data_IF_681240517825
#
_entry.id   IF_681240517825
#
_cell.length_a   1.000
_cell.length_b   1.000
_cell.length_c   1.000
_cell.angle_alpha   90.00
_cell.angle_beta   90.00
_cell.angle_gamma   90.00
#
_symmetry.space_group_name_H-M   'P 1'
#
loop_
_entity.id
_entity.type
_entity.pdbx_description
1 polymer ?
#
# COMPACT_ATOMS: atom_id res chain seq x y z
N UNK A 1 13.70 17.47 -3.75
CA UNK A 1 15.21 18.28 -3.29
C UNK A 1 16.43 17.73 -1.83
N UNK A 2 15.86 17.07 -1.29
CA UNK A 2 16.14 16.54 0.00
C UNK A 2 17.61 15.67 -0.48
N UNK A 3 16.81 14.93 -1.54
CA UNK A 3 17.68 13.72 -2.16
C UNK A 3 19.15 14.31 -3.15
N UNK A 4 19.34 15.71 -3.44
CA UNK A 4 19.86 16.20 -4.16
C UNK A 4 21.31 16.65 -3.32
N UNK A 5 20.53 17.05 -2.48
CA UNK A 5 21.58 17.62 -0.85
C UNK A 5 21.63 15.84 0.03
N UNK A 6 21.91 14.99 -0.36
CA UNK A 6 21.63 13.68 0.40
C UNK A 6 21.37 13.16 1.98
N UNK A 7 20.11 14.08 2.19
CA UNK A 7 19.34 14.46 3.74
C UNK A 7 18.03 13.80 3.65
N UNK A 8 18.00 13.01 4.74
CA UNK A 8 16.62 12.33 5.02
C UNK A 8 15.36 13.29 4.98
N UNK A 9 14.79 12.59 3.78
CA UNK A 9 12.83 13.41 3.88
C UNK A 9 11.97 13.04 5.25
N UNK A 10 11.86 14.04 5.84
CA UNK A 10 10.96 13.91 6.68
C UNK A 10 9.79 15.08 5.90
N UNK A 11 8.18 13.67 5.62
CA UNK A 11 7.32 14.26 5.01
C UNK A 11 5.96 14.09 5.80
N UNK A 12 5.26 14.75 5.98
CA UNK A 12 3.32 14.30 6.12
C UNK A 12 3.06 13.19 4.90
N UNK A 13 2.02 12.39 5.87
CA UNK A 13 1.36 11.31 5.15
C UNK A 13 -0.09 11.91 5.45
N UNK A 14 -1.25 10.72 5.41
CA UNK A 14 -2.16 10.52 6.23
C UNK A 14 -3.17 11.67 6.48
N UNK A 15 -2.94 12.91 5.85
CA UNK A 15 -3.77 14.11 6.16
C UNK A 15 -5.38 14.08 5.80
N UNK A 16 -5.93 14.42 5.60
CA UNK A 16 -7.38 14.69 5.39
C UNK A 16 -7.93 16.24 6.03
N UNK A 17 -8.75 16.77 5.48
CA UNK A 17 -9.69 18.08 5.77
C UNK A 17 -11.27 17.22 5.63
N UNK A 18 -11.06 15.55 6.05
CA UNK A 18 -12.55 15.32 6.24
C UNK A 18 -12.74 15.33 7.92
N UNK A 19 -13.76 15.53 8.68
CA UNK A 19 -14.45 15.76 9.75
C UNK A 19 -14.96 14.88 10.40
N UNK A 20 -14.54 13.19 9.47
CA UNK A 20 -15.34 11.90 9.96
C UNK A 20 -14.86 11.10 9.19
N UNK A 21 -14.55 9.83 9.48
CA UNK A 21 -14.11 8.26 9.08
C UNK A 21 -15.15 8.37 7.26
N UNK A 22 -14.82 8.92 6.73
CA UNK A 22 -15.42 8.78 5.31
C UNK A 22 -14.80 8.69 4.67
N UNK A 23 -15.43 8.45 2.84
CA UNK A 23 -14.42 8.16 1.66
C UNK A 23 -13.47 9.36 1.58
N UNK A 24 -14.25 10.37 1.66
CA UNK A 24 -13.10 12.10 1.26
C UNK A 24 -11.84 11.66 2.27
N UNK A 25 -12.12 11.04 3.49
CA UNK A 25 -10.90 10.47 4.31
C UNK A 25 -10.46 9.55 3.58
N UNK A 26 -10.69 8.65 3.36
CA UNK A 26 -10.01 7.41 2.68
C UNK A 26 -9.36 8.03 1.33
N UNK A 27 -9.77 8.74 0.64
CA UNK A 27 -9.07 9.23 -0.65
C UNK A 27 -7.95 9.87 -0.80
N UNK A 28 -8.40 11.12 0.17
CA UNK A 28 -7.00 12.14 0.29
C UNK A 28 -6.24 11.06 0.94
N UNK A 29 -6.29 10.02 2.19
CA UNK A 29 -4.85 10.01 3.04
C UNK A 29 -4.67 8.91 2.04
N UNK A 30 -5.08 7.95 1.39
CA UNK A 30 -4.36 7.14 0.32
C UNK A 30 -3.33 7.42 -0.53
N UNK A 31 -4.10 8.54 -1.71
CA UNK A 31 -3.44 9.60 -2.32
C UNK A 31 -2.06 9.82 -1.83
N UNK A 32 -2.36 10.55 -0.75
CA UNK A 32 -1.27 11.47 -0.17
C UNK A 32 -0.19 10.79 0.49
N UNK A 33 -0.08 9.19 0.94
CA UNK A 33 0.78 8.35 1.62
C UNK A 33 1.19 7.55 -0.03
N UNK A 34 0.96 6.92 -1.05
CA UNK A 34 1.41 7.15 -2.00
C UNK A 34 2.28 7.44 -3.04
N UNK A 35 1.66 8.81 -2.85
CA UNK A 35 2.59 9.63 -3.49
C UNK A 35 3.77 10.44 -2.07
N UNK A 36 3.45 10.56 -1.25
CA UNK A 36 4.73 10.58 -0.28
C UNK A 36 6.15 9.18 -0.10
N UNK A 37 5.33 8.44 -0.35
CA UNK A 37 6.04 6.31 -0.62
C UNK A 37 6.90 6.56 -1.50
N UNK A 38 6.09 7.05 -3.11
CA UNK A 38 6.65 6.85 -4.14
C UNK A 38 7.98 7.76 -4.48
N UNK A 39 8.00 9.47 -3.38
CA UNK A 39 8.65 10.33 -3.45
C UNK A 39 10.14 9.71 -2.80
N UNK A 40 10.30 8.52 -2.15
CA UNK A 40 11.29 7.71 -1.70
C UNK A 40 11.60 9.01 -0.02
N UNK A 41 10.57 9.06 0.49
CA UNK A 41 10.39 9.74 1.95
C UNK A 41 10.93 8.68 3.09
N UNK A 42 12.06 9.00 3.63
CA UNK A 42 12.80 8.27 5.02
C UNK A 42 11.64 7.81 5.71
N UNK A 43 10.69 8.86 6.46
CA UNK A 43 10.18 9.29 7.72
C UNK A 43 8.35 10.05 7.24
N UNK A 44 7.54 8.89 7.47
CA UNK A 44 6.44 9.45 7.00
C UNK A 44 5.93 9.77 8.62
N UNK A 45 5.76 11.24 8.90
CA UNK A 45 5.13 11.32 10.10
C UNK A 45 3.34 11.45 9.83
N UNK A 46 2.38 11.23 11.04
CA UNK A 46 1.35 12.31 11.12
C UNK A 46 0.64 11.25 10.27
N UNK A 47 1.48 9.31 10.17
CA UNK A 47 0.71 8.27 9.55
C UNK A 47 -0.59 7.67 9.48
N UNK A 48 -1.39 8.09 10.53
CA UNK A 48 -2.78 7.78 11.31
C UNK A 48 -3.48 8.14 12.14
N UNK A 49 -4.69 8.06 12.42
CA UNK A 49 -5.51 8.96 13.01
C UNK A 49 -6.26 10.35 12.91
N UNK A 50 -5.48 10.94 12.34
CA UNK A 50 -5.59 12.17 12.03
C UNK A 50 -6.81 12.58 11.25
N UNK A 51 -7.80 13.32 11.34
CA UNK A 51 -8.90 14.26 10.71
C UNK A 51 -8.97 15.68 10.87
N UNK A 52 -9.56 16.45 10.09
CA UNK A 52 -9.89 17.89 10.32
C UNK A 52 -8.56 18.52 10.07
N UNK A 53 -7.47 18.00 9.31
CA UNK A 53 -6.39 18.80 8.90
C UNK A 53 -5.24 18.82 10.35
N UNK A 54 -5.43 17.63 11.02
CA UNK A 54 -4.80 17.48 12.43
C UNK A 54 -5.30 17.77 13.59
N UNK A 55 -6.81 18.41 13.47
CA UNK A 55 -7.05 18.96 14.52
C UNK A 55 -7.97 18.03 15.46
N UNK A 56 -8.24 17.17 14.82
CA UNK A 56 -9.13 15.96 15.51
C UNK A 56 -8.21 14.50 15.52
N UNK A 57 -7.97 13.63 16.21
CA UNK A 57 -7.59 12.37 16.33
C UNK A 57 -8.44 11.32 16.60
N UNK A 58 -9.00 10.17 15.95
CA UNK A 58 -9.68 9.48 15.55
C UNK A 58 -9.25 7.66 16.10
N UNK A 59 -9.68 7.10 16.84
CA UNK A 59 -9.37 5.49 16.92
C UNK A 59 -9.91 4.79 16.25
N UNK A 60 -11.26 4.70 15.21
CA UNK A 60 -11.69 4.69 14.15
C UNK A 60 -10.82 4.73 13.30
N UNK A 61 -10.71 6.16 12.76
CA UNK A 61 -9.60 6.47 11.96
C UNK A 61 -8.49 5.87 11.53
N UNK A 62 -8.00 5.62 12.90
CA UNK A 62 -6.38 4.64 13.29
C UNK A 62 -6.41 3.35 12.47
N UNK A 63 -7.29 2.76 12.90
CA UNK A 63 -8.00 0.98 12.47
C UNK A 63 -7.82 1.37 11.30
N UNK A 64 -8.61 2.40 10.31
CA UNK A 64 -8.90 2.54 9.07
C UNK A 64 -7.50 2.48 8.41
N UNK A 65 -7.08 3.42 8.71
CA UNK A 65 -5.61 3.78 8.23
C UNK A 65 -4.68 2.77 8.21
N UNK A 66 -4.80 2.09 9.17
CA UNK A 66 -3.38 0.61 9.40
C UNK A 66 -3.84 0.05 8.27
N UNK A 67 -4.65 0.11 7.27
CA UNK A 67 -4.62 -0.60 6.15
C UNK A 67 -3.69 0.40 4.94
N UNK A 68 -3.83 1.29 5.16
CA UNK A 68 -3.49 2.19 3.94
C UNK A 68 -1.69 1.83 3.73
N UNK A 69 -0.58 2.37 4.87
CA UNK A 69 0.23 2.41 4.61
C UNK A 69 0.72 0.27 4.18
N UNK A 70 -0.01 -0.54 4.43
CA UNK A 70 0.36 -1.92 4.10
C UNK A 70 -0.01 -1.86 2.61
N UNK A 71 -1.07 -1.33 2.03
CA UNK A 71 -1.28 -1.20 0.62
C UNK A 71 -0.09 -0.25 -0.31
N UNK A 72 0.25 0.74 0.27
CA UNK A 72 0.97 1.58 -0.47
C UNK A 72 2.74 1.09 -0.49
N UNK A 73 2.94 0.04 0.47
CA UNK A 73 4.41 -0.53 0.97
C UNK A 73 4.22 -1.78 -0.05
N UNK A 74 3.25 -2.46 -0.26
CA UNK A 74 3.01 -3.23 -1.71
C UNK A 74 3.32 -2.46 -2.70
N UNK A 75 2.52 -1.58 -3.44
CA UNK A 75 2.72 -0.79 -4.24
C UNK A 75 4.54 -0.30 -4.94
N UNK A 76 4.94 0.04 -3.94
CA UNK A 76 6.51 1.15 -3.62
C UNK A 76 7.10 -0.20 -3.81
N UNK A 77 6.91 -1.37 -3.32
CA UNK A 77 7.84 -2.73 -3.47
C UNK A 77 8.38 -3.31 -4.98
N UNK A 78 7.25 -2.61 -5.85
CA UNK A 78 7.52 -3.04 -7.40
C UNK A 78 7.00 -3.91 -7.64
N UNK A 79 7.63 -4.58 -8.66
CA UNK A 79 7.50 -5.87 -9.79
C UNK A 79 8.84 -6.56 -9.89
N UNK A 80 9.17 -7.71 -9.43
CA UNK A 80 10.04 -8.62 -9.33
C UNK A 80 9.88 -9.84 -10.42
N UNK A 81 11.00 -9.20 -11.36
CA UNK A 81 11.33 -9.70 -12.51
C UNK A 81 12.07 -10.91 -12.70
N UNK A 82 11.95 -11.76 -12.72
CA UNK A 82 12.77 -13.02 -13.00
C UNK A 82 11.85 -14.80 -13.13
N UNK A 83 12.74 -15.74 -13.39
CA UNK A 83 11.97 -16.61 -13.98
C UNK A 83 11.28 -17.21 -13.53
N UNK A 84 11.15 -17.36 -12.06
CA UNK A 84 10.22 -17.68 -11.07
C UNK A 84 8.78 -16.99 -11.68
N UNK A 85 8.79 -15.66 -11.06
CA UNK A 85 7.77 -14.46 -11.19
C UNK A 85 7.27 -14.18 -12.33
N UNK A 86 7.96 -14.60 -13.20
CA UNK A 86 7.68 -14.75 -15.24
C UNK A 86 6.43 -15.34 -14.89
N UNK A 87 6.83 -16.82 -14.40
CA UNK A 87 5.44 -18.00 -14.25
C UNK A 87 5.33 -18.27 -15.93
N UNK A 88 6.33 -18.24 -16.83
CA UNK A 88 5.82 -18.84 -18.02
C UNK A 88 5.53 -20.43 -18.30
N UNK A 89 5.94 -21.12 -17.67
CA UNK A 89 5.57 -22.85 -17.49
C UNK A 89 4.45 -22.46 -16.86
N UNK A 90 3.92 -21.86 -15.82
CA UNK A 90 2.67 -22.41 -15.82
C UNK A 90 1.89 -21.93 -16.47
N UNK A 91 1.99 -20.86 -17.08
CA UNK A 91 1.03 -20.45 -18.12
C UNK A 91 0.97 -21.15 -19.62
N UNK A 92 1.93 -21.63 -19.83
CA UNK A 92 2.12 -22.88 -20.94
C UNK A 92 1.07 -24.08 -20.42
N UNK A 93 1.31 -24.31 -19.38
CA UNK A 93 0.69 -25.63 -18.92
C UNK A 93 -0.71 -25.35 -18.41
N UNK A 94 -1.34 -24.19 -18.08
CA UNK A 94 -3.05 -23.93 -17.83
C UNK A 94 -3.38 -23.58 -19.37
N UNK A 95 -3.05 -23.08 -20.25
CA UNK A 95 -2.97 -23.01 -21.29
C UNK A 95 -4.69 -22.06 -21.67
N UNK A 96 -5.29 -21.64 -23.22
CA UNK A 96 -5.76 -20.89 -23.14
C UNK A 96 -7.40 -21.45 -22.15
N UNK A 97 -8.17 -20.48 -21.48
CA UNK A 97 -9.33 -21.40 -21.09
C UNK A 97 -9.21 -22.14 -19.56
N UNK A 98 -8.21 -22.22 -19.22
CA UNK A 98 -7.87 -22.39 -18.15
C UNK A 98 -7.98 -21.48 -17.06
N UNK A 99 -7.62 -21.90 -15.55
CA UNK A 99 -7.49 -21.04 -14.16
C UNK A 99 -6.78 -21.69 -13.47
N UNK A 100 -5.85 -20.51 -12.65
CA UNK A 100 -4.77 -20.52 -11.92
C UNK A 100 -4.72 -20.98 -10.79
N UNK A 101 -6.04 -20.55 -10.15
CA UNK A 101 -6.20 -20.59 -8.81
C UNK A 101 -6.12 -22.11 -7.66
N UNK A 102 -5.64 -23.67 -8.62
CA UNK A 102 -5.40 -24.71 -8.19
C UNK A 102 -3.71 -24.68 -8.70
N UNK A 103 -2.90 -23.80 -9.19
CA UNK A 103 -1.20 -24.31 -8.89
C UNK A 103 -0.94 -23.99 -8.33
N UNK A 104 0.06 -25.42 -7.88
CA UNK A 104 1.45 -24.88 -6.96
C UNK A 104 1.80 -23.11 -6.78
N UNK A 105 1.90 -22.57 -7.88
CA UNK A 105 2.94 -21.57 -8.17
C UNK A 105 1.74 -20.18 -6.99
N UNK A 106 0.61 -20.60 -7.61
CA UNK A 106 -0.51 -19.58 -6.86
C UNK A 106 -0.48 -19.82 -5.33
N UNK A 107 -0.29 -21.42 -5.03
CA UNK A 107 -0.42 -21.21 -3.55
C UNK A 107 0.75 -20.68 -2.83
N UNK A 108 1.96 -21.01 -3.56
CA UNK A 108 3.09 -20.72 -3.19
C UNK A 108 3.54 -18.79 -3.34
N UNK A 109 2.78 -18.14 -4.00
CA UNK A 109 2.82 -16.66 -4.23
C UNK A 109 1.87 -15.92 -3.72
N UNK A 110 0.93 -16.41 -3.44
CA UNK A 110 -0.47 -15.49 -2.92
C UNK A 110 -0.26 -14.86 -1.89
N UNK A 111 0.55 -15.18 -0.70
CA UNK A 111 0.85 -14.86 0.52
C UNK A 111 2.08 -13.65 0.63
N UNK A 112 2.65 -13.82 -0.54
CA UNK A 112 3.66 -12.95 -0.35
C UNK A 112 3.05 -11.68 -1.47
N UNK A 113 2.48 -11.82 -2.76
CA UNK A 113 2.43 -11.09 -4.06
C UNK A 113 1.01 -10.19 -3.69
N UNK A 114 0.54 -10.66 -2.88
CA UNK A 114 -0.83 -9.68 -2.08
C UNK A 114 -0.98 -9.38 -1.04
N UNK A 115 -1.23 -7.70 -0.91
CA UNK A 115 -1.56 -7.07 0.35
C UNK A 115 -2.97 -7.66 0.79
N UNK A 116 -2.91 -8.52 2.40
CA UNK A 116 -4.25 -9.21 2.84
C UNK A 116 -4.59 -7.69 4.10
N UNK A 117 -5.34 -7.23 3.87
CA UNK A 117 -6.10 -6.27 4.75
C UNK A 117 -6.23 -7.06 6.11
N UNK A 118 -5.86 -6.46 7.00
CA UNK A 118 -5.83 -6.90 8.67
C UNK A 118 -7.36 -6.86 9.15
N UNK A 119 -8.04 -5.75 9.00
CA UNK A 119 -9.38 -5.32 9.17
C UNK A 119 -10.52 -5.83 8.75
N UNK A 120 -10.78 -6.84 7.99
CA UNK A 120 -11.38 -7.96 7.05
C UNK A 120 -10.94 -9.45 7.63
N UNK A 121 -10.45 -9.92 8.98
CA UNK A 121 -10.13 -10.60 9.40
C UNK A 121 -11.30 -11.31 10.18
#
# INVERSE_FOLDING_TARGET
MAHFYRLPIYATGEMTDSKVPDIQAGYEKAMISLLVGLSGANLIHDAAGFLESALTYSYEQLVIDNEIPGMCNRAIRGIEVNDETLALDVIEKVGPGGHYLTQKHTLKHVMTEYYLPKTQR
#
